data_IF_584327595009
#
_entry.id   IF_584327595009
#
_cell.length_a   1.000
_cell.length_b   1.000
_cell.length_c   1.000
_cell.angle_alpha   90.00
_cell.angle_beta   90.00
_cell.angle_gamma   90.00
#
_symmetry.space_group_name_H-M   'P 1'
#
loop_
_entity.id
_entity.type
_entity.pdbx_description
1 polymer ?
#
# COMPACT_ATOMS: atom_id res chain seq x y z
N UNK A 1 -7.26 6.13 3.32
CA UNK A 1 -7.88 5.03 3.39
C UNK A 1 -9.23 5.13 4.36
N UNK A 2 -10.53 5.10 4.07
CA UNK A 2 -11.28 5.31 5.08
C UNK A 2 -12.63 4.36 6.01
N UNK A 3 -12.00 3.01 5.05
CA UNK A 3 -12.63 1.73 6.19
C UNK A 3 -12.17 1.26 7.10
N UNK A 4 -12.07 1.87 7.92
CA UNK A 4 -11.89 1.49 9.77
C UNK A 4 -12.94 1.54 10.46
N UNK A 5 -13.22 0.74 11.86
CA UNK A 5 -13.85 0.71 12.90
C UNK A 5 -13.37 0.87 14.17
N UNK A 6 -13.89 1.09 15.33
CA UNK A 6 -13.77 1.30 16.89
C UNK A 6 -14.15 -0.12 17.35
N UNK A 7 -13.44 -1.33 17.82
CA UNK A 7 -13.18 -1.65 18.28
C UNK A 7 -12.53 -1.77 19.19
N UNK A 8 -12.83 -1.99 20.44
CA UNK A 8 -12.02 -2.63 22.26
C UNK A 8 -11.41 -1.50 22.23
N UNK A 9 -11.74 0.02 21.89
CA UNK A 9 -11.34 1.44 22.06
C UNK A 9 -10.06 1.66 21.02
N UNK A 10 -10.09 0.69 20.16
CA UNK A 10 -8.62 0.97 19.25
C UNK A 10 -9.48 1.09 17.55
N UNK A 11 -8.97 1.87 16.85
CA UNK A 11 -9.30 1.71 15.45
C UNK A 11 -8.52 0.71 14.71
N UNK A 12 -9.46 -0.61 14.20
CA UNK A 12 -9.03 -1.51 13.31
C UNK A 12 -9.37 -0.99 11.65
N UNK A 13 -9.44 -1.76 10.76
CA UNK A 13 -9.31 -1.94 9.22
C UNK A 13 -10.24 -3.79 9.51
N UNK A 14 -10.69 -3.53 8.00
CA UNK A 14 -11.71 -5.07 8.02
C UNK A 14 -10.33 -6.27 7.15
N UNK A 15 -9.38 -5.46 7.16
CA UNK A 15 -8.03 -6.38 6.52
C UNK A 15 -7.72 -7.32 8.07
N UNK A 16 -7.65 -8.70 7.33
CA UNK A 16 -7.47 -9.87 8.93
C UNK A 16 -5.62 -9.69 8.59
N UNK A 17 -4.94 -9.90 9.84
CA UNK A 17 -4.08 -10.45 9.35
C UNK A 17 -4.11 -11.92 9.75
N UNK A 18 -3.54 -12.91 8.47
CA UNK A 18 -3.51 -14.28 8.37
C UNK A 18 -3.20 -15.13 9.46
N UNK A 19 -1.76 -14.45 9.86
CA UNK A 19 -1.17 -14.97 10.84
C UNK A 19 -0.91 -14.96 12.51
N UNK A 20 -2.50 -14.28 12.89
CA UNK A 20 -2.94 -13.63 13.76
C UNK A 20 -4.36 -14.02 14.50
N UNK A 21 -5.15 -14.27 12.82
CA UNK A 21 -6.69 -14.27 12.97
C UNK A 21 -6.74 -12.86 12.92
N UNK A 22 -6.59 -11.90 13.29
CA UNK A 22 -6.90 -10.28 13.73
C UNK A 22 -6.91 -9.37 13.32
N UNK A 23 -7.92 -8.19 13.34
CA UNK A 23 -7.89 -7.56 12.43
C UNK A 23 -7.00 -6.48 12.30
N UNK A 24 -6.36 -5.82 11.09
CA UNK A 24 -4.87 -5.07 11.01
C UNK A 24 -5.33 -3.38 11.67
N UNK A 25 -4.56 -2.71 13.20
CA UNK A 25 -4.78 -1.43 13.16
C UNK A 25 -4.79 -0.77 12.23
N UNK A 26 -5.70 0.29 12.33
CA UNK A 26 -5.69 1.59 11.14
C UNK A 26 -4.14 2.31 11.54
N UNK A 27 -3.56 2.48 10.70
CA UNK A 27 -1.84 3.30 10.71
C UNK A 27 -2.10 4.53 9.66
N UNK A 28 -3.16 5.18 8.87
CA UNK A 28 -3.26 5.70 7.99
C UNK A 28 -2.59 5.79 7.01
N UNK A 29 -2.36 4.31 6.45
CA UNK A 29 -1.52 4.07 5.34
C UNK A 29 -2.63 4.05 4.31
N UNK A 30 -2.26 3.85 3.34
CA UNK A 30 -2.56 2.97 1.75
C UNK A 30 -1.84 3.04 0.68
N UNK A 31 -2.28 1.98 -0.22
CA UNK A 31 -1.24 1.32 -1.84
C UNK A 31 -2.02 1.61 -2.26
N UNK A 32 -1.05 1.91 -3.56
CA UNK A 32 -1.72 1.57 -4.72
C UNK A 32 -0.75 1.01 -5.98
N UNK A 33 -1.37 -0.12 -6.28
CA UNK A 33 -0.54 -1.10 -7.43
C UNK A 33 -0.91 -1.20 -8.90
N UNK A 34 0.17 -0.81 -9.84
CA UNK A 34 -0.51 -0.69 -11.06
C UNK A 34 0.34 -2.27 -11.47
N UNK A 35 -0.81 -2.88 -12.38
CA UNK A 35 -0.68 -4.20 -12.80
C UNK A 35 -1.66 -4.29 -13.94
N UNK A 36 -1.43 -5.59 -15.10
CA UNK A 36 -2.04 -5.40 -15.76
C UNK A 36 -3.66 -5.91 -15.83
N UNK A 37 -3.17 -6.57 -14.95
CA UNK A 37 -4.76 -6.46 -14.59
C UNK A 37 -5.61 -6.74 -12.84
N UNK A 38 -6.96 -5.95 -13.14
CA UNK A 38 -7.24 -5.74 -11.74
C UNK A 38 -7.31 -6.54 -10.35
N UNK A 39 -6.90 -8.21 -10.90
CA UNK A 39 -7.08 -9.02 -10.11
C UNK A 39 -6.00 -9.28 -9.42
N UNK A 40 -4.84 -9.24 -10.26
CA UNK A 40 -3.49 -9.17 -9.32
C UNK A 40 -3.32 -7.83 -8.66
N UNK A 41 -3.95 -6.89 -9.16
CA UNK A 41 -3.72 -5.12 -8.44
C UNK A 41 -4.13 -5.49 -7.02
N UNK A 42 -5.57 -5.93 -7.14
CA UNK A 42 -6.16 -6.40 -5.80
C UNK A 42 -5.68 -7.15 -4.53
N UNK A 43 -4.95 -8.43 -5.34
CA UNK A 43 -4.73 -9.39 -4.19
C UNK A 43 -3.02 -8.98 -4.37
N UNK A 44 -2.63 -7.85 -4.22
CA UNK A 44 -1.10 -7.53 -4.23
C UNK A 44 -1.28 -6.47 -2.91
N UNK A 45 -2.20 -5.86 -3.56
CA UNK A 45 -2.49 -4.68 -2.78
C UNK A 45 -2.83 -4.73 -1.22
N UNK A 46 -3.15 -6.12 -1.09
CA UNK A 46 -3.88 -6.24 0.63
C UNK A 46 -2.87 -6.73 1.03
N UNK A 47 -2.00 -8.02 0.30
CA UNK A 47 -0.74 -8.51 0.77
C UNK A 47 0.13 -7.29 1.43
N UNK A 48 0.65 -6.56 0.60
CA UNK A 48 1.23 -5.32 0.88
C UNK A 48 0.82 -4.42 2.03
N UNK A 49 -0.49 -4.70 2.69
CA UNK A 49 -1.21 -3.84 3.35
C UNK A 49 -0.73 -4.38 4.46
N UNK A 50 -0.86 -6.20 4.80
CA UNK A 50 -0.94 -6.89 5.96
C UNK A 50 1.20 -6.96 6.35
N UNK A 51 1.86 -7.22 4.66
CA UNK A 51 3.05 -6.85 5.62
C UNK A 51 3.50 -5.81 6.05
N UNK A 52 2.85 -4.53 6.10
CA UNK A 52 3.23 -3.11 6.33
C UNK A 52 4.07 -2.77 5.70
N UNK A 53 4.32 -1.06 5.78
CA UNK A 53 5.21 0.22 4.70
C UNK A 53 6.56 -0.24 4.29
N UNK A 54 7.26 -0.63 5.25
CA UNK A 54 8.88 -1.20 4.86
C UNK A 54 8.77 -2.57 4.43
N UNK A 55 8.06 -3.43 5.10
CA UNK A 55 8.58 -4.82 4.61
C UNK A 55 8.21 -5.06 3.35
N UNK A 56 6.74 -4.46 3.15
CA UNK A 56 6.04 -4.07 1.71
C UNK A 56 6.85 -3.27 0.38
N UNK A 57 7.33 -2.60 0.99
CA UNK A 57 7.70 -1.93 -0.43
C UNK A 57 9.55 -2.35 -0.46
N UNK A 58 10.54 -3.15 0.50
CA UNK A 58 11.70 -3.85 0.08
C UNK A 58 10.71 -5.42 -0.88
N UNK A 59 10.03 -5.74 -0.31
CA UNK A 59 9.94 -6.97 -1.40
C UNK A 59 9.35 -6.14 -2.67
N UNK A 60 8.63 -5.73 -2.89
CA UNK A 60 8.44 -4.67 -4.28
C UNK A 60 9.39 -4.44 -5.04
N UNK A 61 10.49 -3.86 -4.22
CA UNK A 61 11.75 -3.64 -5.13
C UNK A 61 12.22 -5.13 -5.26
N UNK A 62 12.32 -6.21 -4.58
CA UNK A 62 12.69 -7.61 -4.97
C UNK A 62 12.23 -8.28 -5.97
N UNK A 63 10.96 -7.74 -6.44
CA UNK A 63 9.78 -8.49 -6.65
C UNK A 63 9.50 -7.83 -8.12
N UNK A 64 10.04 -6.35 -8.50
CA UNK A 64 9.41 -5.68 -9.49
C UNK A 64 8.45 -5.23 -9.41
N UNK A 65 7.91 -4.91 -8.73
CA UNK A 65 6.14 -4.61 -8.25
C UNK A 65 6.00 -2.97 -8.26
N UNK A 66 5.19 -2.54 -9.46
CA UNK A 66 4.79 -1.12 -9.50
C UNK A 66 3.60 -0.85 -8.09
N UNK A 67 3.95 0.00 -6.90
CA UNK A 67 3.63 0.08 -5.59
C UNK A 67 4.30 1.72 -5.67
N UNK A 68 2.51 2.44 -5.01
CA UNK A 68 3.33 3.74 -4.33
C UNK A 68 2.34 3.57 -2.95
N UNK A 69 3.09 3.69 -1.91
CA UNK A 69 2.41 3.64 -0.72
C UNK A 69 2.57 5.62 -0.29
N UNK A 70 1.19 5.52 0.86
CA UNK A 70 0.86 6.72 1.30
C UNK A 70 0.74 6.77 2.66
N UNK A 71 1.71 7.19 3.72
CA UNK A 71 1.21 7.82 5.01
C UNK A 71 1.20 8.93 5.69
N UNK A 72 0.42 9.05 6.44
CA UNK A 72 0.44 10.01 7.70
C UNK A 72 1.57 10.41 8.41
N UNK A 73 1.97 11.11 8.15
CA UNK A 73 3.19 10.86 9.58
C UNK A 73 2.61 11.75 10.78
N UNK A 74 3.68 11.47 11.51
CA UNK A 74 3.13 12.13 13.04
C UNK A 74 2.87 13.72 13.08
N UNK A 75 3.60 14.46 12.37
CA UNK A 75 2.88 15.83 12.11
C UNK A 75 2.12 16.23 11.24
N UNK A 76 0.54 15.36 10.97
CA UNK A 76 -0.19 15.42 10.08
C UNK A 76 0.20 15.34 8.16
N UNK A 77 1.76 15.44 8.23
CA UNK A 77 1.71 15.50 6.87
C UNK A 77 2.02 14.06 5.88
N UNK A 78 1.16 13.86 4.93
CA UNK A 78 1.18 13.04 3.86
C UNK A 78 2.53 12.90 3.22
N UNK A 79 3.03 11.64 3.71
CA UNK A 79 4.64 11.02 3.14
C UNK A 79 3.92 9.82 1.97
N UNK A 80 4.65 10.04 0.84
CA UNK A 80 4.75 9.64 -0.12
C UNK A 80 5.76 8.74 -0.75
N UNK A 81 6.06 7.20 -0.73
CA UNK A 81 7.28 6.17 -1.25
C UNK A 81 6.77 5.36 -2.25
N UNK A 82 7.66 5.65 -3.73
CA UNK A 82 6.93 4.62 -5.02
C UNK A 82 8.19 4.09 -5.20
N UNK A 83 7.80 2.78 -5.64
CA UNK A 83 8.58 1.98 -6.32
C UNK A 83 9.77 2.45 -7.28
N UNK A 84 10.55 1.77 -8.02
CA UNK A 84 11.60 1.97 -8.79
C UNK A 84 10.33 1.74 -9.97
N UNK A 85 10.10 0.61 -9.87
CA UNK A 85 9.28 0.25 -10.91
C UNK A 85 7.99 1.29 -11.38
N UNK A 86 6.64 1.61 -10.56
CA UNK A 86 5.98 2.45 -10.33
C UNK A 86 6.87 3.70 -10.84
N UNK A 87 7.87 4.18 -10.87
CA UNK A 87 8.11 5.36 -11.19
C UNK A 87 8.58 5.52 -12.80
N UNK A 88 8.60 4.66 -13.48
CA UNK A 88 9.28 4.59 -14.55
C UNK A 88 7.97 4.51 -15.26
N UNK A 89 6.45 3.53 -14.52
CA UNK A 89 5.22 3.32 -15.31
C UNK A 89 4.50 4.66 -15.03
N UNK A 90 5.17 5.62 -14.42
CA UNK A 90 3.74 6.63 -14.14
C UNK A 90 4.17 8.17 -14.09
N UNK A 91 5.54 7.81 -15.05
CA UNK A 91 6.63 9.47 -16.02
C UNK A 91 5.56 9.33 -17.52
N UNK A 92 4.66 10.57 -17.74
CA UNK A 92 4.25 10.44 -19.16
C UNK A 92 5.29 10.32 -20.00
N UNK A 93 5.13 10.15 -21.16
CA UNK A 93 5.75 9.15 -22.45
C UNK A 93 6.16 10.82 -22.43
N UNK A 94 7.63 10.96 -22.64
CA UNK A 94 8.10 12.48 -23.46
C UNK A 94 8.64 11.94 -25.07
N UNK A 95 7.77 11.24 -25.53
CA UNK A 95 8.37 10.49 -26.96
C UNK A 95 6.97 11.24 -27.68
N UNK A 96 6.54 11.88 -27.35
CA UNK A 96 5.19 12.93 -27.98
C UNK A 96 5.00 14.17 -28.36
N UNK A 97 6.63 14.60 -28.66
CA UNK A 97 7.18 15.88 -29.04
C UNK A 97 8.01 16.32 -30.36
#
# INVERSE_FOLDING_TARGET
>A
YRNYRRADGQLVTHIVDPRTGSALPYRGMSVTVLSPTCMEADGIATALVVLGDDRAYEWCEEHDVAALFQSVGADGRVVRRATTRYEQLSRPDDSAN
#
